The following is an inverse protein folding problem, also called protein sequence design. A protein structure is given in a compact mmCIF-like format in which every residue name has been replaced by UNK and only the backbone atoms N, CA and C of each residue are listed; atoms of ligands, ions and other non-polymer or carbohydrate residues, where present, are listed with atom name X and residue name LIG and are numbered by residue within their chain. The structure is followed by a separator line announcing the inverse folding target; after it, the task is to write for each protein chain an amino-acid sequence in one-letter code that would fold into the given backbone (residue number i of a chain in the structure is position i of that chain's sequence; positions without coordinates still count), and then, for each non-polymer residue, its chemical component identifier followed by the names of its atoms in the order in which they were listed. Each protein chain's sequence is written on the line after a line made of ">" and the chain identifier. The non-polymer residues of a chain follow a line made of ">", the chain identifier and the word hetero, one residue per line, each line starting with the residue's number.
data_IF_340043743217
#
_entry.id   IF_340043743217
#
_cell.length_a   1.000
_cell.length_b   1.000
_cell.length_c   1.000
_cell.angle_alpha   90.00
_cell.angle_beta   90.00
_cell.angle_gamma   90.00
#
_symmetry.space_group_name_H-M   'P 1'
#
loop_
_entity.id
_entity.type
_entity.pdbx_description
1 polymer ?
#
# COMPACT_ATOMS: atom_id res chain seq x y z
N UNK A 1 17.27 -10.30 14.86
CA UNK A 1 16.11 -10.27 13.54
C UNK A 1 16.67 -9.54 12.76
N UNK A 2 16.63 -9.20 11.16
CA UNK A 2 17.34 -8.52 10.63
C UNK A 2 16.61 -7.19 9.93
N UNK A 3 17.56 -6.86 9.36
CA UNK A 3 16.43 -5.28 9.22
C UNK A 3 15.66 -5.53 7.56
N UNK A 4 16.19 -6.54 6.79
CA UNK A 4 15.31 -7.11 6.08
C UNK A 4 14.45 -7.82 6.19
N UNK A 5 14.43 -8.60 7.05
CA UNK A 5 13.01 -9.68 7.65
C UNK A 5 12.32 -8.39 8.17
N UNK A 6 12.31 -7.51 9.33
CA UNK A 6 11.31 -6.35 9.20
C UNK A 6 10.96 -5.92 8.41
N UNK A 7 11.79 -5.51 7.41
CA UNK A 7 11.18 -5.10 6.09
C UNK A 7 9.99 -5.80 5.44
N UNK A 8 10.47 -7.08 5.16
CA UNK A 8 10.15 -8.26 4.38
C UNK A 8 8.85 -7.91 5.55
N UNK A 9 8.40 -8.16 6.37
CA UNK A 9 7.45 -8.38 7.08
C UNK A 9 6.33 -7.41 7.32
N UNK A 10 6.86 -6.20 7.13
CA UNK A 10 6.13 -4.87 6.42
C UNK A 10 5.91 -4.77 5.74
N UNK A 11 6.08 -4.66 4.33
CA UNK A 11 6.01 -4.55 2.70
C UNK A 11 5.53 -5.72 2.28
N UNK A 12 5.80 -6.94 3.17
CA UNK A 12 5.45 -7.51 1.67
C UNK A 12 6.44 -8.39 0.31
N UNK A 13 7.37 -7.54 0.16
CA UNK A 13 8.43 -7.21 -0.73
C UNK A 13 8.85 -8.27 -0.68
N UNK A 14 9.50 -9.41 -1.50
CA UNK A 14 10.03 -10.57 -1.80
C UNK A 14 11.02 -10.27 -0.56
N UNK A 15 11.56 -11.24 0.37
CA UNK A 15 12.97 -10.86 0.75
C UNK A 15 14.14 -10.93 -0.45
N UNK A 16 14.25 -11.43 -1.77
CA UNK A 16 15.33 -11.85 -2.38
C UNK A 16 15.64 -9.99 -3.23
N UNK A 17 14.29 -9.73 -3.22
CA UNK A 17 14.40 -8.01 -4.08
C UNK A 17 14.60 -7.26 -2.99
N UNK A 18 14.80 -7.03 -1.38
CA UNK A 18 15.59 -6.75 -0.44
C UNK A 18 16.92 -6.82 0.14
N UNK A 19 17.02 -8.35 -0.46
CA UNK A 19 18.59 -9.11 -0.15
C UNK A 19 19.27 -7.96 -1.68
N UNK A 20 18.62 -7.69 -2.32
CA UNK A 20 19.61 -7.22 -3.99
C UNK A 20 20.03 -5.43 -3.61
N UNK A 21 19.34 -4.74 -2.46
CA UNK A 21 19.50 -3.51 -2.07
C UNK A 21 20.63 -3.48 -1.32
N UNK A 22 21.72 -4.53 -1.04
CA UNK A 22 22.47 -4.58 -0.32
C UNK A 22 22.99 -4.60 1.54
N UNK A 23 23.36 -4.34 2.23
CA UNK A 23 23.18 -4.61 3.85
C UNK A 23 22.60 -3.33 3.89
N UNK A 24 21.55 -3.60 4.99
CA UNK A 24 20.34 -2.97 5.58
C UNK A 24 20.49 -2.17 6.73
N UNK A 25 21.36 -1.07 7.14
CA UNK A 25 21.41 -0.48 8.65
C UNK A 25 20.17 0.11 8.92
N UNK A 26 19.63 -0.10 10.29
CA UNK A 26 18.68 1.21 10.91
C UNK A 26 18.48 1.81 9.80
N UNK A 27 19.58 2.87 9.95
CA UNK A 27 19.05 4.65 9.25
C UNK A 27 18.38 4.35 7.89
N UNK A 28 18.61 3.16 6.79
CA UNK A 28 18.42 2.79 5.59
C UNK A 28 17.20 1.99 5.54
N UNK A 29 16.77 0.88 6.89
CA UNK A 29 15.21 0.94 7.31
C UNK A 29 14.33 1.64 7.28
N UNK A 30 14.72 2.24 8.19
CA UNK A 30 13.43 3.89 8.64
C UNK A 30 13.01 4.41 7.16
N UNK A 31 14.40 5.15 6.79
CA UNK A 31 13.61 5.07 5.27
C UNK A 31 13.15 4.63 4.61
N UNK A 32 13.45 3.45 4.30
CA UNK A 32 12.64 2.27 3.43
C UNK A 32 11.41 2.74 3.95
N UNK A 33 11.00 2.07 5.07
CA UNK A 33 9.98 1.98 5.92
C UNK A 33 9.15 3.43 5.61
N UNK A 34 9.90 3.70 6.16
CA UNK A 34 8.85 5.63 5.76
C UNK A 34 8.47 5.74 4.41
N UNK A 35 9.12 5.22 3.38
CA UNK A 35 8.37 5.46 2.10
C UNK A 35 7.60 4.45 1.20
N UNK A 36 7.47 3.09 2.09
CA UNK A 36 6.68 2.17 1.76
C UNK A 36 5.65 2.72 2.46
N UNK A 37 5.42 3.52 3.60
CA UNK A 37 4.02 3.59 4.30
C UNK A 37 3.28 5.01 3.47
N UNK A 38 4.15 5.76 2.88
CA UNK A 38 3.88 7.27 1.70
C UNK A 38 3.00 6.65 0.71
N UNK A 39 4.31 5.27 -0.11
CA UNK A 39 3.51 4.86 -1.32
C UNK A 39 2.16 4.08 -0.98
N UNK A 40 2.28 3.11 0.11
CA UNK A 40 0.62 2.91 0.76
C UNK A 40 -0.50 3.62 0.90
N UNK A 41 -0.73 4.55 1.75
CA UNK A 41 -1.44 5.54 1.52
C UNK A 41 -1.57 6.70 0.49
N UNK A 42 -0.51 6.27 -0.41
CA UNK A 42 -0.97 7.64 -1.33
C UNK A 42 -1.82 6.02 -2.60
N UNK A 43 -1.66 5.09 -2.76
CA UNK A 43 -2.38 4.53 -3.52
C UNK A 43 -3.80 3.87 -2.91
N UNK A 44 -3.62 3.89 -1.51
CA UNK A 44 -5.20 4.06 -0.94
C UNK A 44 -6.10 5.37 -1.39
N UNK A 45 -5.46 6.25 -1.48
CA UNK A 45 -5.82 7.70 -1.38
C UNK A 45 -6.11 7.71 -2.93
N UNK A 46 -5.30 7.48 -4.12
CA UNK A 46 -5.65 7.30 -5.35
C UNK A 46 -6.67 6.09 -5.83
N UNK A 47 -6.79 4.91 -5.07
CA UNK A 47 -8.02 3.86 -5.38
C UNK A 47 -9.18 4.50 -4.96
N UNK A 48 -9.27 4.98 -4.00
CA UNK A 48 -10.28 5.88 -3.54
C UNK A 48 -10.57 6.55 -3.92
N UNK A 49 -10.44 7.81 -4.91
CA UNK A 49 -10.23 8.83 -5.84
C UNK A 49 -10.62 7.85 -7.28
N UNK A 50 -10.51 7.05 -7.67
CA UNK A 50 -10.66 6.45 -8.51
C UNK A 50 -12.05 5.40 -8.75
N UNK A 51 -12.45 4.96 -7.42
CA UNK A 51 -13.59 4.32 -7.56
C UNK A 51 -14.83 5.66 -6.64
N UNK A 52 -14.32 6.40 -6.35
CA UNK A 52 -15.20 7.64 -6.31
C UNK A 52 -15.67 8.24 -7.66
N UNK A 53 -14.67 8.38 -8.73
CA UNK A 53 -14.70 8.55 -9.89
C UNK A 53 -15.39 7.83 -10.61
N UNK A 54 -15.19 6.40 -10.26
CA UNK A 54 -15.59 5.26 -11.33
C UNK A 54 -17.23 4.74 -10.58
N UNK A 55 -17.27 5.27 -9.38
CA UNK A 55 -18.91 5.74 -8.96
C UNK A 55 -19.60 6.66 -9.80
N UNK A 56 -19.22 7.35 -10.38
CA UNK A 56 -20.05 8.79 -10.56
C UNK A 56 -20.83 8.19 -12.23
N UNK A 57 -20.41 6.98 -12.71
CA UNK A 57 -21.49 6.66 -13.94
C UNK A 57 -22.92 5.46 -12.84
N UNK A 58 -22.57 5.90 -11.51
CA UNK A 58 -23.71 4.83 -10.79
C UNK A 58 -24.71 6.08 -10.08
N UNK A 59 -26.21 5.42 -10.06
CA UNK A 59 -27.35 6.34 -9.79
C UNK A 59 -26.84 6.28 -8.38
N UNK A 60 -26.93 7.80 -7.67
CA UNK A 60 -26.32 7.85 -6.52
C UNK A 60 -27.23 7.22 -4.88
N UNK A 61 -28.61 6.68 -5.37
CA UNK A 61 -29.79 5.31 -4.78
C UNK A 61 -28.49 4.53 -4.42
N UNK A 62 -28.06 3.94 -5.16
CA UNK A 62 -27.11 2.42 -5.29
C UNK A 62 -25.61 2.58 -5.33
N UNK A 63 -25.22 3.73 -4.92
CA UNK A 63 -24.09 4.21 -4.97
C UNK A 63 -23.03 3.52 -3.90
N UNK A 64 -23.58 3.81 -2.60
CA UNK A 64 -23.69 3.28 -1.02
C UNK A 64 -23.43 1.97 -1.04
N UNK A 65 -24.25 0.93 -1.60
CA UNK A 65 -24.54 -0.60 -1.75
C UNK A 65 -23.28 -1.17 -2.82
N UNK A 66 -22.92 -0.75 -4.12
CA UNK A 66 -21.81 -0.88 -4.70
C UNK A 66 -20.68 -0.66 -4.74
N UNK A 67 -20.08 0.28 -3.45
CA UNK A 67 -19.17 0.57 -2.90
C UNK A 67 -19.08 -0.26 -1.69
N UNK A 68 -19.98 -1.02 -0.81
CA UNK A 68 -19.83 -1.63 0.28
C UNK A 68 -19.39 -3.12 -0.60
N UNK A 69 -19.85 -3.24 -1.56
CA UNK A 69 -20.08 -4.73 -2.41
C UNK A 69 -18.21 -4.96 -2.59
N UNK A 70 -17.86 -3.88 -3.30
CA UNK A 70 -16.29 -3.59 -4.02
C UNK A 70 -15.37 -3.62 -3.08
N UNK A 71 -15.81 -3.94 -1.63
CA UNK A 71 -14.91 -3.57 -0.50
C UNK A 71 -15.28 -4.60 0.93
N UNK A 72 -16.32 -5.52 -0.15
CA UNK A 72 -16.44 -6.87 0.93
C UNK A 72 -16.10 -7.79 0.88
#
# INVERSE_FOLDING_TARGET
>A
MSEIDRLHDASRVPRADLAALGDLYEDHYAVLRTAFEHARDKRERDLSAAIDQGLTVVPSLVRSAVRRMLFS
#
